data_IF_540574011241
#
_entry.id   IF_540574011241
#
_cell.length_a   1.000
_cell.length_b   1.000
_cell.length_c   1.000
_cell.angle_alpha   90.00
_cell.angle_beta   90.00
_cell.angle_gamma   90.00
#
_symmetry.space_group_name_H-M   'P 1'
#
loop_
_entity.id
_entity.type
_entity.pdbx_description
1 polymer ?
#
# COMPACT_ATOMS: atom_id res chain seq x y z
N UNK A 1 -7.22 11.62 -14.08
CA UNK A 1 -6.25 10.65 -14.56
C UNK A 1 -5.11 10.72 -13.62
N UNK A 2 -4.79 9.65 -12.71
CA UNK A 2 -3.58 9.40 -11.94
C UNK A 2 -2.19 9.54 -12.92
N UNK A 3 -1.68 10.35 -13.07
CA UNK A 3 0.06 9.91 -13.25
C UNK A 3 1.12 9.53 -12.32
N UNK A 4 1.07 9.37 -11.25
CA UNK A 4 1.71 8.78 -10.15
C UNK A 4 1.15 7.71 -9.27
N UNK A 5 1.16 6.73 -9.02
CA UNK A 5 0.52 5.49 -8.34
C UNK A 5 1.79 4.77 -7.93
N UNK A 6 1.72 4.82 -6.97
CA UNK A 6 2.98 3.90 -5.81
C UNK A 6 1.95 2.86 -6.01
N UNK A 7 2.68 1.48 -6.55
CA UNK A 7 2.02 0.18 -6.32
C UNK A 7 3.27 -0.47 -5.98
N UNK A 8 2.83 -1.51 -4.69
CA UNK A 8 4.05 -1.69 -3.25
C UNK A 8 3.32 -3.51 -3.25
N UNK A 9 4.21 -4.23 -3.11
CA UNK A 9 3.92 -5.15 -2.39
C UNK A 9 3.89 -5.65 -0.95
N UNK A 10 2.91 -5.91 -0.58
CA UNK A 10 2.76 -6.47 1.05
C UNK A 10 3.44 -7.79 1.30
N UNK A 11 3.62 -7.64 2.55
CA UNK A 11 4.47 -9.52 3.16
C UNK A 11 3.23 -9.42 4.78
N UNK A 12 3.13 -8.49 5.27
CA UNK A 12 1.86 -8.64 6.52
C UNK A 12 0.75 -7.86 6.48
N UNK A 13 0.17 -7.59 7.62
CA UNK A 13 -1.37 -6.82 7.55
C UNK A 13 -0.40 -5.82 8.80
N UNK A 14 -1.62 -4.76 9.02
CA UNK A 14 -1.75 -3.86 9.72
C UNK A 14 -0.76 -2.66 9.68
N UNK A 15 0.10 -2.31 8.14
CA UNK A 15 0.13 -1.01 8.04
C UNK A 15 -0.74 -0.66 6.20
N UNK A 16 -1.52 0.07 6.14
CA UNK A 16 -2.10 1.14 7.14
C UNK A 16 -2.85 0.32 8.10
N UNK A 17 -3.03 1.17 8.76
CA UNK A 17 -3.96 1.23 10.11
C UNK A 17 -5.46 1.16 9.38
N UNK A 18 -6.36 0.68 10.58
CA UNK A 18 -7.64 1.37 10.43
C UNK A 18 -8.51 2.51 9.95
N UNK A 19 -7.73 3.03 10.33
CA UNK A 19 -7.96 4.63 9.99
C UNK A 19 -7.06 5.03 8.39
N UNK A 20 -6.74 4.32 7.83
CA UNK A 20 -5.78 4.48 6.37
C UNK A 20 -4.35 5.16 6.85
N UNK A 21 -4.04 5.21 7.96
CA UNK A 21 -2.56 5.85 8.51
C UNK A 21 -2.12 4.92 8.06
N UNK A 22 -0.94 4.95 6.44
CA UNK A 22 0.18 4.59 6.39
C UNK A 22 1.76 5.18 6.31
N UNK A 23 2.57 3.68 6.83
CA UNK A 23 3.82 4.19 7.44
C UNK A 23 3.82 4.26 9.46
N UNK A 24 2.68 3.55 9.72
CA UNK A 24 2.60 3.59 11.13
C UNK A 24 2.67 2.50 11.24
N UNK A 25 3.73 1.39 10.90
CA UNK A 25 4.43 0.58 11.15
C UNK A 25 6.43 0.95 10.34
N UNK A 26 6.46 1.84 10.25
CA UNK A 26 7.53 2.60 8.85
C UNK A 26 7.68 1.76 7.66
N UNK A 27 6.18 1.01 7.52
CA UNK A 27 6.83 0.26 6.08
C UNK A 27 7.00 0.98 5.00
N UNK A 28 7.58 0.47 3.42
CA UNK A 28 7.91 1.15 2.73
C UNK A 28 8.89 2.62 3.50
N UNK A 29 8.95 3.16 4.72
CA UNK A 29 10.61 3.86 5.00
C UNK A 29 10.31 5.29 4.05
N UNK A 30 11.20 5.56 3.75
CA UNK A 30 11.48 7.00 3.08
C UNK A 30 11.14 7.02 1.54
N UNK A 31 10.61 5.97 1.27
CA UNK A 31 10.05 5.60 -0.10
C UNK A 31 8.49 6.40 0.22
N UNK A 32 7.99 6.56 1.19
CA UNK A 32 6.48 7.57 1.71
C UNK A 32 6.65 8.51 1.25
N UNK A 33 8.20 9.46 1.27
CA UNK A 33 8.52 10.65 0.89
C UNK A 33 8.38 10.91 -0.77
N UNK A 34 7.68 10.44 -1.44
CA UNK A 34 8.24 10.16 -2.66
C UNK A 34 7.18 10.95 -3.63
N UNK A 35 6.81 11.77 -4.74
CA UNK A 35 5.77 12.01 -5.03
C UNK A 35 4.62 11.53 -5.62
N UNK A 36 3.36 10.91 -5.06
CA UNK A 36 2.39 9.87 -5.94
C UNK A 36 1.13 10.63 -5.36
N UNK A 37 0.26 10.51 -6.47
CA UNK A 37 -1.47 10.75 -6.41
C UNK A 37 -2.13 9.70 -5.81
N UNK A 38 -2.05 8.47 -5.60
CA UNK A 38 -2.40 7.84 -5.01
C UNK A 38 -1.78 6.25 -5.04
N UNK A 39 -1.94 5.05 -3.92
CA UNK A 39 -1.29 4.15 -3.41
C UNK A 39 -2.26 2.60 -3.66
N UNK A 40 -1.36 1.81 -4.06
CA UNK A 40 -2.24 0.31 -3.91
C UNK A 40 -1.14 -0.52 -3.33
N UNK A 41 -1.71 -1.30 -2.21
CA UNK A 41 -0.98 -2.21 -1.51
C UNK A 41 -1.63 -3.13 -2.34
N UNK A 42 -0.56 -4.28 -2.82
CA UNK A 42 -0.78 -5.62 -3.52
C UNK A 42 0.11 -6.58 -2.68
N UNK A 43 -0.81 -8.03 -2.20
CA UNK A 43 0.27 -8.82 -1.35
C UNK A 43 1.26 -9.28 -2.26
N UNK A 44 2.48 -9.74 -1.78
CA UNK A 44 3.93 -10.66 -2.83
C UNK A 44 3.01 -11.76 -3.03
N UNK A 45 4.16 -13.00 -3.22
CA UNK A 45 3.77 -14.25 -3.96
C UNK A 45 4.69 -15.06 -2.67
N UNK A 46 5.49 -14.60 -1.47
CA UNK A 46 6.20 -15.42 -0.68
C UNK A 46 5.23 -15.83 0.44
N UNK A 47 5.96 -16.70 1.26
CA UNK A 47 5.16 -17.34 2.00
C UNK A 47 4.67 -17.00 3.46
N UNK A 48 5.10 -15.61 3.48
CA UNK A 48 4.60 -14.83 4.56
C UNK A 48 3.00 -14.22 4.36
N UNK A 49 2.91 -13.64 2.66
CA UNK A 49 1.80 -13.51 1.92
C UNK A 49 0.69 -14.58 2.16
N UNK A 50 0.92 -15.69 1.87
CA UNK A 50 0.08 -16.66 1.93
C UNK A 50 -0.08 -17.05 3.21
N UNK A 51 0.17 -16.85 4.04
CA UNK A 51 0.50 -17.33 5.61
C UNK A 51 -0.66 -16.04 5.92
N UNK A 52 -0.84 -15.12 5.35
CA UNK A 52 -1.64 -13.71 5.62
C UNK A 52 -2.91 -13.71 5.33
N UNK A 53 -2.75 -14.56 3.70
CA UNK A 53 -3.86 -14.82 3.13
C UNK A 53 -4.19 -13.44 1.90
N UNK A 54 -3.27 -12.56 2.14
CA UNK A 54 -3.64 -11.33 1.25
C UNK A 54 -2.58 -12.10 -0.21
N UNK A 55 -1.93 -12.73 -0.59
CA UNK A 55 -0.79 -12.92 -1.81
C UNK A 55 -1.85 -12.67 -2.78
N UNK A 56 -1.20 -12.48 -3.55
CA UNK A 56 -1.39 -11.74 -5.50
C UNK A 56 -3.10 -11.20 -5.30
N UNK A 57 -3.51 -10.48 -3.82
CA UNK A 57 -4.78 -9.78 -3.49
C UNK A 57 -4.38 -8.28 -3.84
N UNK A 58 -5.50 -7.53 -3.69
CA UNK A 58 -4.77 -5.98 -3.71
C UNK A 58 -5.96 -5.68 -2.35
N UNK A 59 -5.26 -5.32 -1.36
CA UNK A 59 -5.08 -5.30 0.20
C UNK A 59 -6.18 -4.14 0.24
N UNK A 60 -5.57 -3.04 -0.45
CA UNK A 60 -6.14 -1.76 -0.32
C UNK A 60 -5.43 -0.79 -0.85
N UNK A 61 -6.55 0.53 -0.80
CA UNK A 61 -6.19 1.51 -1.74
C UNK A 61 -6.21 2.72 -1.19
N UNK A 62 -5.28 3.88 -1.43
CA UNK A 62 -5.41 5.33 -0.65
C UNK A 62 -5.24 6.74 -1.98
N UNK A 63 -6.36 7.66 -1.80
CA UNK A 63 -6.36 8.23 -2.66
C UNK A 63 -6.22 9.57 -2.26
N UNK A 64 -5.16 10.63 -2.92
CA UNK A 64 -5.34 12.23 -2.19
C UNK A 64 -4.21 12.06 -1.24
N UNK A 65 -2.80 11.29 -1.12
CA UNK A 65 -2.07 11.27 0.25
C UNK A 65 -1.84 12.86 0.35
N UNK A 66 -2.01 13.05 2.21
CA UNK A 66 -1.68 13.38 2.76
C UNK A 66 -0.33 13.40 3.96
N UNK A 67 0.71 14.21 3.44
CA UNK A 67 1.95 13.64 4.12
C UNK A 67 2.72 14.66 5.58
N UNK A 68 2.78 14.06 6.58
CA UNK A 68 2.96 14.51 8.04
C UNK A 68 4.26 13.85 8.03
N UNK A 69 5.42 14.45 8.55
CA UNK A 69 6.53 14.46 8.79
C UNK A 69 6.90 13.73 10.39
N UNK A 70 7.70 12.57 10.05
CA UNK A 70 7.53 11.62 11.71
C UNK A 70 9.10 11.89 12.42
N UNK A 71 9.24 12.32 13.30
CA UNK A 71 11.04 12.32 13.86
C UNK A 71 11.48 10.94 14.33
N UNK A 72 10.22 9.83 14.68
CA UNK A 72 10.67 8.72 15.05
C UNK A 72 11.16 7.70 14.00
N UNK A 73 10.60 8.27 12.62
CA UNK A 73 10.47 7.30 11.76
C UNK A 73 11.60 7.46 10.13
N UNK A 74 11.94 6.37 9.62
CA UNK A 74 12.43 6.63 8.48
C UNK A 74 11.68 7.33 6.88
N UNK A 75 10.70 7.62 7.21
CA UNK A 75 9.84 8.55 5.82
C UNK A 75 8.35 8.73 6.96
N UNK A 76 7.79 10.31 6.10
CA UNK A 76 6.34 10.61 6.57
C UNK A 76 5.34 9.92 7.03
N UNK A 77 4.51 9.43 7.60
CA UNK A 77 3.23 8.90 7.73
C UNK A 77 2.33 9.46 6.78
N UNK A 78 1.54 8.92 6.37
CA UNK A 78 1.09 9.28 5.14
C UNK A 78 -1.32 9.00 5.28
N UNK A 79 -1.86 10.09 5.56
CA UNK A 79 -3.22 9.62 5.55
C UNK A 79 -3.84 10.21 4.06
N UNK A 80 -4.80 9.90 3.90
CA UNK A 80 -5.55 9.68 2.46
C UNK A 80 -6.99 10.66 2.08
N UNK A 81 -7.27 11.31 1.58
CA UNK A 81 -8.78 11.70 1.06
C UNK A 81 -9.44 10.48 1.07
N UNK A 82 -9.49 9.30 0.04
CA UNK A 82 -10.08 8.28 0.26
C UNK A 82 -9.44 6.96 0.45
N UNK A 83 -9.77 6.56 1.43
CA UNK A 83 -9.29 4.68 1.87
C UNK A 83 -9.45 3.76 1.86
N UNK A 84 -9.75 2.73 0.56
CA UNK A 84 -10.33 1.71 0.61
C UNK A 84 -9.58 0.26 1.45
N UNK A 85 -10.20 -0.35 1.98
CA UNK A 85 -9.57 -1.16 2.29
C UNK A 85 -10.46 -2.32 1.86
N UNK A 86 -9.49 -3.21 0.92
CA UNK A 86 -10.32 -4.39 0.17
C UNK A 86 -9.73 -5.54 0.84
N UNK A 87 -9.16 -5.57 2.21
CA UNK A 87 -8.87 -7.32 2.47
C UNK A 87 -9.99 -7.98 2.73
N UNK A 88 -10.93 -7.45 3.01
CA UNK A 88 -11.87 -8.50 2.68
C UNK A 88 -12.69 -8.93 1.29
N UNK A 89 -12.30 -8.26 0.18
CA UNK A 89 -13.45 -8.32 -0.97
C UNK A 89 -12.93 -9.25 -1.73
N UNK A 90 -11.43 -9.86 -1.74
CA UNK A 90 -11.04 -10.60 -2.21
C UNK A 90 -10.72 -10.59 -3.88
N UNK A 91 -10.72 -9.21 -3.90
CA UNK A 91 -9.71 -8.76 -5.17
C UNK A 91 -8.55 -9.50 -5.57
N UNK A 92 -8.82 -10.51 -6.75
CA UNK A 92 -7.28 -10.70 -7.44
C UNK A 92 -6.62 -9.20 -8.43
N UNK A 93 -5.44 -9.42 -8.00
CA UNK A 93 -4.42 -8.28 -8.80
C UNK A 93 -4.58 -8.63 -10.10
N UNK A 94 -4.51 -9.79 -10.36
CA UNK A 94 -3.84 -10.35 -11.73
C UNK A 94 -5.36 -10.32 -13.08
N UNK A 95 -6.55 -10.50 -12.09
CA UNK A 95 -7.71 -10.20 -12.71
C UNK A 95 -8.52 -8.76 -12.95
N UNK A 96 -7.85 -7.91 -12.09
CA UNK A 96 -7.80 -6.27 -12.93
C UNK A 96 -7.09 -5.87 -13.16
N UNK A 97 -5.63 -5.85 -12.93
CA UNK A 97 -4.43 -5.54 -13.81
C UNK A 97 -3.52 -6.73 -14.16
N UNK A 98 -4.02 -7.06 -14.93
CA UNK A 98 -2.94 -8.65 -15.64
C UNK A 98 -1.35 -7.91 -16.42
N UNK A 99 -1.39 -6.94 -16.81
CA UNK A 99 -0.30 -6.47 -17.40
C UNK A 99 0.56 -6.24 -16.16
N UNK A 100 0.22 -5.44 -15.58
CA UNK A 100 1.02 -4.73 -14.26
C UNK A 100 1.25 -6.02 -13.06
N UNK A 101 0.12 -6.73 -13.21
CA UNK A 101 0.64 -7.82 -12.06
C UNK A 101 1.58 -9.01 -12.94
N UNK A 102 1.42 -8.81 -14.13
CA UNK A 102 3.01 -9.85 -15.10
C UNK A 102 4.11 -9.14 -14.34
N UNK A 103 3.76 -7.64 -14.59
CA UNK A 103 5.43 -6.99 -14.41
C UNK A 103 5.75 -6.74 -12.49
N UNK A 104 4.94 -6.52 -11.95
CA UNK A 104 4.92 -6.87 -10.09
C UNK A 104 5.40 -8.06 -9.39
N UNK A 105 5.00 -9.10 -10.43
CA UNK A 105 5.49 -10.93 -10.07
C UNK A 105 6.69 -11.42 -10.92
N UNK A 106 6.65 -11.26 -12.25
CA UNK A 106 7.75 -12.00 -12.96
C UNK A 106 9.01 -11.29 -13.00
N UNK A 107 8.89 -10.34 -12.77
CA UNK A 107 10.19 -9.43 -13.07
C UNK A 107 10.93 -8.93 -11.24
N UNK A 108 9.84 -9.91 -9.73
CA UNK A 108 10.14 -9.49 -9.14
C UNK A 108 10.40 -8.22 -8.28
N UNK A 109 9.60 -7.18 -8.92
CA UNK A 109 9.62 -5.82 -8.18
C UNK A 109 8.23 -5.04 -7.15
N UNK A 110 9.69 -4.66 -6.21
CA UNK A 110 8.81 -4.86 -5.01
C UNK A 110 7.70 -3.63 -4.67
N UNK A 111 8.08 -2.53 -5.61
CA UNK A 111 7.58 -1.05 -5.86
C UNK A 111 7.67 -0.16 -6.92
N UNK A 112 7.00 0.10 -7.50
CA UNK A 112 6.40 1.31 -9.00
C UNK A 112 5.60 2.14 -8.84
N UNK A 113 6.53 3.19 -8.90
CA UNK A 113 5.50 4.69 -8.79
C UNK A 113 5.41 5.65 -10.46
N UNK A 114 6.02 5.30 -10.95
CA UNK A 114 6.35 5.88 -12.46
C UNK A 114 6.57 4.55 -13.51
N UNK A 115 6.64 4.88 -15.10
CA UNK A 115 7.44 4.39 -15.79
C UNK A 115 6.23 3.30 -16.03
N UNK A 116 4.77 3.10 -16.07
CA UNK A 116 3.88 1.95 -16.02
C UNK A 116 3.66 2.29 -18.12
N UNK A 117 3.69 1.36 -18.61
CA UNK A 117 3.32 1.20 -20.10
C UNK A 117 1.17 2.02 -19.86
N UNK A 118 1.12 2.30 -21.15
CA UNK A 118 -0.84 2.83 -21.39
C UNK A 118 -1.57 1.81 -20.92
N UNK A 119 -1.08 0.42 -20.81
CA UNK A 119 -1.96 -0.16 -20.62
C UNK A 119 -2.00 -0.51 -19.14
N UNK A 120 -1.03 -0.81 -18.86
CA UNK A 120 -0.53 -0.49 -16.90
C UNK A 120 -1.15 0.66 -16.32
N UNK A 121 -1.50 1.62 -16.94
CA UNK A 121 -1.38 3.10 -16.42
C UNK A 121 -3.30 3.08 -16.63
N UNK A 122 -3.89 2.68 -17.96
CA UNK A 122 -5.35 1.75 -17.73
C UNK A 122 -5.59 1.20 -16.95
N UNK A 123 -5.40 0.11 -16.71
CA UNK A 123 -5.25 -0.81 -14.76
C UNK A 123 -5.24 0.13 -13.91
N UNK A 124 -4.12 0.33 -13.81
CA UNK A 124 -4.10 1.42 -12.60
C UNK A 124 -5.07 1.95 -12.37
N UNK A 125 -5.70 2.92 -13.30
CA UNK A 125 -6.53 3.76 -13.24
C UNK A 125 -7.91 2.86 -13.27
N UNK A 126 -8.37 1.93 -13.78
CA UNK A 126 -9.07 1.10 -13.30
C UNK A 126 -9.74 1.09 -11.90
N UNK A 127 -8.42 0.62 -11.33
CA UNK A 127 -8.35 -0.01 -9.79
C UNK A 127 -8.57 1.47 -8.55
N UNK A 128 -7.96 2.46 -9.22
CA UNK A 128 -8.25 3.47 -8.30
C UNK A 128 -9.71 4.18 -8.51
N UNK A 129 -10.09 4.00 -9.25
CA UNK A 129 -11.44 4.41 -9.62
C UNK A 129 -12.70 3.48 -8.61
N UNK A 130 -11.69 2.61 -8.46
CA UNK A 130 -13.11 1.48 -7.70
C UNK A 130 -12.87 1.47 -6.33
N UNK A 131 -11.64 2.47 -5.78
CA UNK A 131 -11.54 3.14 -4.85
C UNK A 131 -12.29 4.08 -4.73
N UNK A 132 -12.75 5.29 -5.46
CA UNK A 132 -13.26 6.36 -5.62
C UNK A 132 -15.02 5.92 -5.62
N UNK A 133 -14.93 4.86 -5.83
CA UNK A 133 -16.68 4.45 -5.70
C UNK A 133 -17.18 3.79 -4.38
N UNK A 134 -16.26 3.72 -3.68
CA UNK A 134 -16.48 3.21 -2.55
C UNK A 134 -16.50 4.23 -1.70
N UNK A 135 -17.48 4.31 -0.38
CA UNK A 135 -17.91 5.34 0.50
C UNK A 135 -16.37 5.73 1.18
N UNK A 136 -15.85 6.94 0.95
CA UNK A 136 -14.94 7.54 1.54
C UNK A 136 -14.00 6.83 2.82
N UNK A 137 -13.76 6.76 3.31
CA UNK A 137 -13.12 6.33 4.83
C UNK A 137 -13.43 7.03 5.55
N UNK A 138 -14.24 7.16 7.37
CA UNK A 138 -14.38 7.59 7.80
C UNK A 138 -13.42 9.16 8.41
N UNK A 139 -12.13 9.01 8.23
CA UNK A 139 -11.29 9.64 8.66
C UNK A 139 -11.24 10.80 8.01
N UNK A 140 -11.44 12.13 8.22
CA UNK A 140 -11.48 13.16 8.51
C UNK A 140 -10.65 13.84 9.54
N UNK A 141 -9.40 13.42 9.85
CA UNK A 141 -8.82 13.44 11.10
C UNK A 141 -8.08 14.57 10.84
N UNK A 142 -8.83 15.55 11.32
CA UNK A 142 -8.24 17.36 11.16
C UNK A 142 -6.93 17.00 12.31
N UNK A 143 -5.75 17.21 12.03
CA UNK A 143 -4.28 17.49 12.25
C UNK A 143 -3.53 16.11 13.07
N UNK A 144 -2.47 15.79 12.40
CA UNK A 144 -1.78 15.00 12.14
C UNK A 144 -1.13 14.20 13.59
N UNK A 145 -1.72 14.64 14.06
CA UNK A 145 -1.13 13.72 16.07
C UNK A 145 -1.76 12.37 16.66
N UNK A 146 -3.15 12.67 16.29
CA UNK A 146 -3.99 12.19 16.56
C UNK A 146 -4.09 10.28 15.77
N UNK A 147 -4.13 10.58 14.71
CA UNK A 147 -4.53 9.68 13.25
C UNK A 147 -3.93 8.09 13.85
N UNK A 148 -2.66 7.95 14.18
CA UNK A 148 -2.24 6.39 13.99
C UNK A 148 -1.88 6.00 15.44
N UNK A 149 -2.86 4.70 15.45
CA UNK A 149 -2.67 4.03 17.07
C UNK A 149 -1.03 3.34 16.62
N UNK A 150 -0.37 2.95 16.70
CA UNK A 150 0.87 2.65 16.17
C UNK A 150 0.65 1.01 17.41
N UNK A 151 0.56 0.42 16.48
CA UNK A 151 0.57 -1.47 16.91
C UNK A 151 2.26 -1.56 16.03
N UNK A 152 2.89 -1.05 16.84
CA UNK A 152 4.49 -1.74 16.95
C UNK A 152 4.66 -3.40 15.91
N UNK A 153 5.12 -3.13 14.47
CA UNK A 153 5.40 -4.39 13.89
C UNK A 153 6.59 -4.72 14.98
N UNK A 154 6.30 -5.69 15.55
CA UNK A 154 7.60 -6.29 16.05
C UNK A 154 8.84 -6.54 14.93
N UNK A 155 9.98 -6.42 15.39
CA UNK A 155 11.00 -6.53 14.47
C UNK A 155 11.27 -8.00 14.20
N UNK A 156 12.01 -8.62 13.09
CA UNK A 156 12.15 -9.82 12.86
C UNK A 156 13.12 -10.42 14.22
N UNK A 157 13.24 -11.47 14.69
CA UNK A 157 13.87 -12.47 15.69
C UNK A 157 14.80 -13.03 14.19
N UNK A 158 16.25 -12.73 14.27
CA UNK A 158 16.83 -12.74 13.28
C UNK A 158 17.30 -13.99 13.95
N UNK A 159 16.77 -15.34 13.00
CA UNK A 159 17.19 -16.79 13.53
C UNK A 159 18.68 -16.81 12.56
N UNK A 160 19.79 -17.50 13.52
CA UNK A 160 20.98 -18.11 13.38
C UNK A 160 21.78 -17.29 12.96
N UNK A 161 22.62 -16.96 13.86
CA UNK A 161 24.10 -16.77 13.66
C UNK A 161 25.12 -18.15 13.93
N UNK A 162 25.05 -19.16 13.09
CA UNK A 162 25.92 -20.26 13.29
C UNK A 162 27.32 -20.01 12.37
N UNK A 163 28.12 -20.64 13.09
CA UNK A 163 29.96 -20.55 13.22
C UNK A 163 29.99 -19.47 14.19
#
# INVERSE_FOLDING_TARGET
>A
MFKRVLVYKRTHNGDPDKNGCFGCNDCMKSFRAREFDAVIGIGGIGAQARSWGIDRKINWIGVGPHKFPATDRKGPLVTFDHFYDCSKDALDFKTLAPNLAKRMYRNNVRSLVHGFTSQELAEVNKIVRLALKSPPSRSKLSSGADACTAVRCEPKKTAGQCC
#
